data_IF_128251896278
#
_entry.id   IF_128251896278
#
_cell.length_a   1.000
_cell.length_b   1.000
_cell.length_c   1.000
_cell.angle_alpha   90.00
_cell.angle_beta   90.00
_cell.angle_gamma   90.00
#
_symmetry.space_group_name_H-M   'P 1'
#
loop_
_entity.id
_entity.type
_entity.pdbx_description
1 polymer ?
#
# COMPACT_ATOMS: atom_id res chain seq x y z
N UNK A 1 -2.36 45.73 -26.72
CA UNK A 1 -2.06 44.69 -26.76
C UNK A 1 -2.70 43.73 -27.25
N UNK A 2 -2.77 43.09 -28.32
CA UNK A 2 -4.00 42.32 -29.35
C UNK A 2 -3.37 40.72 -28.62
N UNK A 3 -4.15 40.00 -27.55
CA UNK A 3 -3.85 38.92 -27.32
C UNK A 3 -4.18 37.96 -28.59
N UNK A 4 -3.55 37.04 -29.25
CA UNK A 4 -4.14 35.76 -30.46
C UNK A 4 -4.14 34.67 -29.93
N UNK A 5 -5.29 34.34 -30.29
CA UNK A 5 -5.87 32.99 -29.47
C UNK A 5 -5.62 31.86 -30.13
N UNK A 6 -4.90 31.04 -30.50
CA UNK A 6 -3.90 29.49 -31.31
C UNK A 6 -5.55 28.49 -30.65
N UNK A 7 -6.36 28.83 -31.18
CA UNK A 7 -7.36 27.80 -31.09
C UNK A 7 -6.72 26.31 -31.48
N UNK A 8 -6.48 25.64 -30.64
CA UNK A 8 -5.86 24.19 -31.16
C UNK A 8 -6.65 23.18 -31.36
N UNK A 9 -7.29 22.92 -32.70
CA UNK A 9 -8.15 22.04 -33.03
C UNK A 9 -7.60 20.62 -33.14
N UNK A 10 -7.78 20.04 -32.32
CA UNK A 10 -7.33 18.45 -32.48
C UNK A 10 -8.70 17.50 -32.64
N UNK A 11 -8.40 17.12 -34.02
CA UNK A 11 -9.37 16.16 -34.25
C UNK A 11 -9.50 15.06 -33.61
N UNK A 12 -10.62 14.63 -33.49
CA UNK A 12 -10.70 12.86 -33.05
C UNK A 12 -10.86 11.74 -34.39
N UNK A 13 -10.01 11.38 -34.52
CA UNK A 13 -9.73 10.13 -35.67
C UNK A 13 -10.27 8.33 -34.46
N UNK A 14 -11.68 8.71 -34.50
CA UNK A 14 -11.71 7.45 -34.22
C UNK A 14 -11.72 6.14 -35.14
N UNK A 15 -10.78 5.10 -34.90
CA UNK A 15 -9.99 4.26 -35.80
C UNK A 15 -10.34 2.44 -34.88
N UNK A 16 -11.79 2.48 -35.41
CA UNK A 16 -12.24 0.99 -34.57
C UNK A 16 -12.08 -0.09 -35.61
N UNK A 17 -11.45 -0.91 -35.36
CA UNK A 17 -10.91 -2.46 -36.16
C UNK A 17 -10.56 -3.40 -34.60
N UNK A 18 -10.50 -3.98 -34.46
CA UNK A 18 -11.69 -5.56 -34.61
C UNK A 18 -10.71 -6.61 -34.78
N UNK A 19 -10.33 -7.48 -33.35
CA UNK A 19 -9.91 -8.74 -33.73
C UNK A 19 -10.28 -9.67 -32.65
N UNK A 20 -11.47 -10.42 -32.77
CA UNK A 20 -11.49 -11.35 -31.71
C UNK A 20 -10.66 -12.44 -32.30
N UNK A 21 -10.13 -13.33 -31.18
CA UNK A 21 -9.32 -14.22 -30.66
C UNK A 21 -9.98 -15.26 -29.70
N UNK A 22 -10.62 -16.36 -30.47
CA UNK A 22 -10.89 -17.12 -29.60
C UNK A 22 -9.77 -18.36 -29.13
N UNK A 23 -10.38 -19.27 -28.37
CA UNK A 23 -9.21 -20.47 -28.07
C UNK A 23 -8.53 -20.24 -26.84
N UNK A 24 -7.66 -21.04 -25.93
CA UNK A 24 -8.87 -22.14 -25.42
C UNK A 24 -7.94 -23.33 -24.15
N UNK A 25 -9.27 -23.46 -23.18
CA UNK A 25 -9.19 -24.00 -21.84
C UNK A 25 -8.89 -25.39 -21.92
N UNK A 26 -7.89 -25.35 -20.91
CA UNK A 26 -6.60 -26.31 -20.22
C UNK A 26 -6.65 -26.54 -18.96
N UNK A 27 -7.04 -27.04 -18.58
CA UNK A 27 -7.13 -27.22 -16.72
C UNK A 27 -5.69 -28.31 -16.52
N UNK A 28 -5.08 -27.86 -14.67
CA UNK A 28 -5.03 -28.88 -14.40
C UNK A 28 -5.31 -29.13 -12.80
N UNK A 29 -5.90 -30.11 -13.06
CA UNK A 29 -6.42 -31.11 -11.84
C UNK A 29 -5.47 -31.54 -10.92
N UNK A 30 -4.46 -31.02 -9.90
CA UNK A 30 -3.91 -31.95 -9.19
C UNK A 30 -4.63 -31.53 -7.70
N UNK A 31 -5.42 -32.98 -7.26
CA UNK A 31 -4.79 -34.10 -6.55
C UNK A 31 -4.28 -33.93 -5.02
N UNK A 32 -5.43 -34.11 -4.22
CA UNK A 32 -6.03 -34.83 -2.81
C UNK A 32 -4.09 -35.17 -2.34
N UNK A 33 -3.85 -34.98 -1.19
CA UNK A 33 -3.05 -35.07 -0.22
C UNK A 33 -3.50 -35.29 1.30
N UNK A 34 -3.70 -35.99 2.20
CA UNK A 34 -4.45 -37.52 2.92
C UNK A 34 -3.99 -36.94 4.19
N UNK A 35 -4.39 -36.82 5.42
CA UNK A 35 -4.36 -37.37 6.51
C UNK A 35 -3.24 -37.29 7.63
N UNK A 36 -3.35 -36.86 8.66
CA UNK A 36 -3.35 -37.93 10.37
C UNK A 36 -2.67 -37.44 10.95
N UNK A 37 -3.51 -36.40 12.01
CA UNK A 37 -3.58 -36.91 13.30
C UNK A 37 -2.76 -36.45 14.43
N UNK A 38 -3.22 -35.83 15.88
CA UNK A 38 -3.47 -35.99 17.00
C UNK A 38 -3.09 -34.82 17.78
N UNK A 39 -3.84 -34.75 18.55
CA UNK A 39 -3.36 -33.91 19.83
C UNK A 39 -4.85 -33.35 20.66
N UNK A 40 -5.50 -34.44 21.49
CA UNK A 40 -6.67 -34.08 22.31
C UNK A 40 -5.71 -33.70 23.65
N UNK A 41 -5.91 -32.34 24.62
CA UNK A 41 -5.80 -31.81 25.21
C UNK A 41 -6.87 -30.97 25.49
N UNK A 42 -8.26 -31.34 26.39
CA UNK A 42 -8.89 -30.34 27.38
C UNK A 42 -8.38 -29.82 28.44
N UNK A 43 -8.88 -28.58 28.75
CA UNK A 43 -8.91 -28.50 30.14
C UNK A 43 -10.32 -27.78 30.22
N UNK A 44 -11.41 -28.04 30.58
CA UNK A 44 -12.46 -27.44 31.69
C UNK A 44 -11.72 -26.67 32.47
N UNK A 45 -12.02 -25.19 32.24
CA UNK A 45 -12.21 -24.46 33.86
C UNK A 45 -12.91 -23.24 33.27
N UNK A 46 -14.14 -23.22 34.41
CA UNK A 46 -15.04 -22.79 34.41
C UNK A 46 -14.78 -21.27 35.33
N UNK A 47 -14.28 -20.49 34.97
CA UNK A 47 -14.18 -18.88 35.64
C UNK A 47 -15.57 -17.86 35.89
N UNK A 48 -16.95 -18.42 35.57
CA UNK A 48 -17.27 -17.09 36.08
C UNK A 48 -16.71 -15.80 37.34
N UNK A 49 -16.34 -15.34 36.30
CA UNK A 49 -16.16 -13.77 37.10
C UNK A 49 -16.58 -12.67 36.56
N UNK A 50 -18.21 -12.31 37.01
CA UNK A 50 -18.71 -11.56 36.80
C UNK A 50 -18.47 -10.02 36.84
N UNK A 51 -17.70 -9.54 35.87
CA UNK A 51 -17.15 -8.68 35.61
C UNK A 51 -18.04 -7.63 34.75
N UNK A 52 -19.10 -7.37 35.48
CA UNK A 52 -20.39 -6.15 34.86
C UNK A 52 -18.85 -4.93 34.84
N UNK A 53 -18.67 -4.74 33.29
CA UNK A 53 -18.27 -3.81 32.68
C UNK A 53 -19.44 -3.31 31.19
N UNK A 54 -20.10 -2.44 31.73
CA UNK A 54 -21.09 -1.58 30.56
C UNK A 54 -20.31 -0.81 29.85
N UNK A 55 -18.84 -1.20 29.88
CA UNK A 55 -18.03 -0.10 28.84
C UNK A 55 -18.16 -0.75 27.57
N UNK A 56 -18.80 0.38 26.92
CA UNK A 56 -18.82 0.75 25.66
C UNK A 56 -17.87 0.22 24.63
N UNK A 57 -18.18 -0.53 23.68
CA UNK A 57 -18.50 -0.84 22.59
C UNK A 57 -19.40 -1.07 21.63
N UNK A 58 -20.10 0.39 21.14
CA UNK A 58 -20.63 0.24 19.88
C UNK A 58 -20.49 -0.20 19.09
N UNK A 59 -20.10 -1.29 19.15
CA UNK A 59 -19.73 -2.34 17.27
C UNK A 59 -20.51 -1.47 16.70
N UNK A 60 -19.89 -0.32 16.20
CA UNK A 60 -20.17 0.58 14.87
C UNK A 60 -20.08 -0.79 13.82
N UNK A 61 -21.53 -1.37 13.92
CA UNK A 61 -21.88 -2.11 12.30
C UNK A 61 -21.85 -0.99 11.44
N UNK A 62 -21.01 -0.62 10.81
CA UNK A 62 -20.27 -0.48 9.35
C UNK A 62 -20.66 -1.25 8.22
N UNK A 63 -21.85 -1.76 8.36
CA UNK A 63 -22.79 -2.23 7.05
C UNK A 63 -22.43 -1.66 5.98
N UNK A 64 -21.35 -1.17 5.59
CA UNK A 64 -20.97 -1.05 3.88
C UNK A 64 -20.66 -1.95 3.53
N UNK A 65 -21.27 -2.58 3.04
CA UNK A 65 -21.32 -3.75 1.69
C UNK A 65 -21.06 -3.07 0.73
N UNK A 66 -20.15 -2.54 0.78
CA UNK A 66 -19.36 -2.10 -0.50
C UNK A 66 -18.09 -2.34 -0.41
N UNK A 67 -18.29 -3.30 -1.39
CA UNK A 67 -17.14 -4.49 -2.47
C UNK A 67 -15.87 -4.21 -2.27
N UNK A 68 -15.61 -3.00 -1.29
CA UNK A 68 -14.26 -2.49 -2.12
C UNK A 68 -12.55 -3.76 -1.02
N UNK A 69 -12.12 -3.30 -2.51
CA UNK A 69 -10.83 -4.70 -2.11
C UNK A 69 -9.96 -3.69 -1.39
N UNK A 70 -9.22 -4.48 -0.52
CA UNK A 70 -8.40 -4.54 0.22
C UNK A 70 -7.00 -4.46 -0.89
N UNK A 71 -6.25 -3.77 -0.54
CA UNK A 71 -4.81 -3.04 -1.64
C UNK A 71 -3.71 -3.43 -0.06
N UNK A 72 -2.72 -3.94 -0.16
CA UNK A 72 -1.96 -4.24 0.59
C UNK A 72 -0.77 -3.25 0.55
N UNK A 73 -0.30 -2.90 -0.72
CA UNK A 73 0.79 -2.64 -1.58
C UNK A 73 0.20 -1.71 -2.41
N UNK A 74 0.00 -0.11 -2.56
CA UNK A 74 0.20 0.56 -3.61
C UNK A 74 1.20 1.66 -4.08
N UNK A 75 2.27 1.28 -4.78
CA UNK A 75 3.02 2.42 -5.53
C UNK A 75 2.92 2.91 -6.74
N UNK A 76 3.40 4.37 -6.71
CA UNK A 76 3.57 5.11 -7.94
C UNK A 76 4.97 5.15 -8.68
N UNK A 77 5.13 4.67 -9.71
CA UNK A 77 6.53 4.44 -10.52
C UNK A 77 6.11 5.66 -12.08
N UNK A 78 7.59 6.47 -11.31
CA UNK A 78 7.52 6.99 -13.42
C UNK A 78 8.18 5.88 -13.78
N UNK A 79 6.95 6.35 -14.85
CA UNK A 79 7.07 5.52 -16.50
C UNK A 79 8.11 5.22 -17.29
N UNK A 80 8.79 6.37 -17.02
CA UNK A 80 10.14 6.62 -18.40
C UNK A 80 11.28 5.96 -17.79
N UNK A 81 11.11 6.12 -16.01
CA UNK A 81 12.17 5.88 -15.26
C UNK A 81 12.79 4.76 -14.10
N UNK A 82 11.28 4.25 -14.44
CA UNK A 82 11.34 3.07 -13.33
C UNK A 82 11.48 3.62 -12.08
N UNK A 83 11.10 4.43 -11.37
CA UNK A 83 11.64 4.94 -10.14
C UNK A 83 10.32 5.55 -9.64
N UNK A 84 10.31 5.31 -7.94
CA UNK A 84 9.53 5.54 -7.18
C UNK A 84 9.14 6.57 -6.79
N UNK A 85 7.86 7.15 -7.00
CA UNK A 85 7.38 8.64 -6.65
C UNK A 85 6.54 8.80 -5.43
N UNK A 86 5.70 7.54 -5.26
CA UNK A 86 5.16 7.44 -3.57
C UNK A 86 4.67 6.35 -3.23
N UNK A 87 4.22 6.06 -2.42
CA UNK A 87 3.40 4.50 -1.77
C UNK A 87 2.61 4.80 -0.77
N UNK A 88 1.39 3.83 -1.20
CA UNK A 88 0.92 4.25 0.25
C UNK A 88 0.64 2.84 1.25
N UNK A 89 0.84 3.40 2.66
CA UNK A 89 1.15 2.35 3.99
C UNK A 89 0.25 2.67 4.59
N UNK A 90 -0.62 2.30 4.96
CA UNK A 90 -1.79 1.88 6.06
C UNK A 90 -2.70 2.62 5.04
N UNK A 91 -3.13 3.88 5.55
CA UNK A 91 -4.31 5.33 5.60
C UNK A 91 -3.64 6.57 4.67
N UNK A 92 -2.48 6.06 4.54
CA UNK A 92 -1.53 7.67 3.70
C UNK A 92 -0.31 7.42 2.83
N UNK A 93 -0.29 8.01 2.11
CA UNK A 93 0.78 8.50 1.35
C UNK A 93 2.48 8.42 2.50
N UNK A 94 3.06 7.71 2.01
CA UNK A 94 4.56 7.79 2.12
C UNK A 94 5.16 8.59 0.90
N UNK A 95 6.17 9.81 0.94
CA UNK A 95 6.83 10.56 -0.08
C UNK A 95 5.59 11.35 -0.59
N UNK A 96 6.11 12.61 -1.14
CA UNK A 96 5.08 13.86 -1.81
C UNK A 96 5.52 15.24 -1.29
N UNK A 97 5.11 15.98 -1.48
CA UNK A 97 3.97 16.43 -2.77
C UNK A 97 4.45 15.34 -4.26
N UNK A 98 3.47 15.33 -5.07
CA UNK A 98 3.92 14.30 -6.61
C UNK A 98 4.05 15.57 -7.25
N UNK A 99 5.22 16.15 -7.61
CA UNK A 99 5.93 17.16 -8.65
C UNK A 99 5.48 16.65 -10.02
N UNK A 100 4.98 17.94 -10.66
CA UNK A 100 4.20 17.85 -12.43
C UNK A 100 4.84 19.08 -13.26
N UNK A 101 5.55 18.97 -14.06
CA UNK A 101 6.23 20.11 -14.87
C UNK A 101 5.00 20.42 -15.46
N UNK A 102 4.99 22.27 -15.45
CA UNK A 102 4.21 22.83 -15.86
C UNK A 102 4.34 23.18 -17.22
N UNK A 103 3.02 22.94 -18.09
CA UNK A 103 3.12 23.13 -19.86
C UNK A 103 3.50 21.88 -20.60
N UNK A 104 4.11 20.45 -19.58
CA UNK A 104 4.35 19.23 -19.38
C UNK A 104 3.88 17.97 -19.32
N UNK A 105 4.19 16.83 -19.24
CA UNK A 105 3.40 15.81 -18.82
C UNK A 105 4.09 14.87 -17.58
N UNK A 106 3.69 14.28 -16.67
CA UNK A 106 4.62 13.19 -15.93
C UNK A 106 3.55 11.96 -16.26
N UNK A 107 4.13 10.69 -16.39
CA UNK A 107 3.64 9.70 -16.82
C UNK A 107 3.74 8.49 -15.49
N UNK A 108 2.33 9.09 -14.84
CA UNK A 108 2.65 7.41 -13.38
C UNK A 108 2.30 6.07 -14.49
N UNK A 109 3.11 5.03 -13.64
CA UNK A 109 2.51 3.54 -13.87
C UNK A 109 2.05 3.27 -12.15
N UNK A 110 1.62 2.16 -11.98
CA UNK A 110 1.15 1.61 -10.71
C UNK A 110 1.63 0.48 -10.70
N UNK A 111 2.50 -0.46 -9.26
CA UNK A 111 2.27 -1.83 -8.85
C UNK A 111 1.46 -1.72 -7.43
N UNK A 112 0.74 -2.42 -7.60
CA UNK A 112 -0.42 -3.05 -6.40
C UNK A 112 -0.13 -3.86 -6.02
N UNK A 113 -0.35 -4.48 -5.19
CA UNK A 113 -0.60 -6.15 -4.65
C UNK A 113 -2.29 -6.17 -3.76
N UNK A 114 -2.63 -7.19 -3.47
CA UNK A 114 -4.04 -7.30 -3.11
C UNK A 114 -3.81 -8.23 -1.23
N UNK A 115 -4.60 -7.97 -0.16
CA UNK A 115 -4.40 -8.43 0.80
C UNK A 115 -3.95 -10.01 0.83
N UNK A 116 -3.71 -10.76 -0.76
CA UNK A 116 -3.01 -11.77 -0.43
C UNK A 116 -1.65 -12.14 -0.70
N UNK A 117 -1.21 -11.07 -1.44
CA UNK A 117 -0.06 -10.16 -1.94
C UNK A 117 0.48 -10.61 -3.16
N UNK A 118 -0.99 -10.76 -3.89
CA UNK A 118 -1.15 -11.17 -5.32
C UNK A 118 -1.24 -9.94 -5.89
N UNK A 119 -0.09 -9.62 -7.26
CA UNK A 119 -0.46 -8.17 -8.14
C UNK A 119 -1.28 -8.24 -9.04
N UNK A 120 -1.81 -6.93 -8.60
CA UNK A 120 -3.18 -6.41 -9.69
C UNK A 120 -2.51 -6.46 -10.91
N UNK A 121 -2.73 -6.41 -11.67
CA UNK A 121 -2.83 -6.56 -13.20
C UNK A 121 -3.27 -5.43 -13.90
N UNK A 122 -3.16 -4.19 -14.61
CA UNK A 122 -4.18 -3.40 -14.70
C UNK A 122 -3.86 -3.27 -16.58
N UNK A 123 -4.64 -2.64 -17.27
CA UNK A 123 -4.90 -2.25 -18.43
C UNK A 123 -6.33 -2.74 -19.16
N UNK A 124 -6.45 -1.47 -20.39
CA UNK A 124 -7.60 -1.62 -20.82
C UNK A 124 -8.40 -2.87 -21.30
N UNK A 125 -7.53 -3.85 -21.30
CA UNK A 125 -8.39 -5.37 -22.00
C UNK A 125 -8.18 -6.31 -20.46
N UNK A 126 -7.77 -5.65 -19.75
CA UNK A 126 -7.83 -6.25 -17.80
C UNK A 126 -8.72 -6.22 -17.12
N UNK A 127 -9.08 -7.22 -15.92
CA UNK A 127 -9.83 -6.59 -15.05
C UNK A 127 -9.94 -5.36 -14.37
N UNK A 128 -8.99 -4.86 -13.36
CA UNK A 128 -8.29 -3.76 -13.24
C UNK A 128 -7.88 -2.80 -14.26
N UNK A 129 -8.48 -1.25 -13.98
CA UNK A 129 -7.95 -0.38 -14.87
C UNK A 129 -7.73 0.87 -13.25
N UNK A 130 -6.36 1.73 -14.35
CA UNK A 130 -6.36 2.42 -13.41
C UNK A 130 -6.68 3.67 -14.06
N UNK A 131 -7.15 4.99 -12.73
CA UNK A 131 -7.87 5.84 -12.91
C UNK A 131 -7.36 6.99 -11.84
N UNK A 132 -7.76 8.48 -12.17
CA UNK A 132 -7.41 9.51 -11.21
C UNK A 132 -8.45 10.53 -11.28
N UNK A 133 -8.92 11.02 -10.23
CA UNK A 133 -9.67 12.56 -10.34
C UNK A 133 -8.41 13.32 -9.52
N UNK A 134 -9.06 14.29 -10.01
CA UNK A 134 -8.79 15.88 -8.45
C UNK A 134 -9.63 15.77 -7.71
N UNK A 135 -9.50 15.96 -6.39
CA UNK A 135 -10.25 15.67 -5.33
C UNK A 135 -11.71 17.22 -5.52
N UNK A 136 -12.46 16.95 -4.97
CA UNK A 136 -14.03 18.16 -5.14
C UNK A 136 -13.19 19.35 -4.26
N UNK A 137 -13.53 20.43 -5.14
CA UNK A 137 -13.14 21.67 -4.37
C UNK A 137 -11.40 22.21 -4.55
N UNK A 138 -10.72 21.35 -4.76
CA UNK A 138 -9.44 21.51 -5.11
C UNK A 138 -8.88 22.52 -5.91
N UNK A 139 -7.72 23.07 -6.58
CA UNK A 139 -7.45 23.75 -8.03
C UNK A 139 -7.42 22.98 -9.29
N UNK A 140 -7.94 22.77 -10.28
CA UNK A 140 -8.12 22.27 -11.48
C UNK A 140 -6.76 22.80 -12.18
N UNK A 141 -5.51 22.57 -11.49
CA UNK A 141 -4.13 22.74 -11.94
C UNK A 141 -3.66 21.33 -12.75
N UNK A 142 -3.48 20.00 -13.07
CA UNK A 142 -3.74 19.08 -13.37
C UNK A 142 -4.66 18.56 -14.71
N UNK A 143 -3.98 18.12 -15.93
CA UNK A 143 -5.17 17.86 -16.66
C UNK A 143 -4.84 15.97 -16.40
N UNK A 144 -5.36 15.36 -16.34
CA UNK A 144 -5.62 13.58 -15.89
C UNK A 144 -6.20 13.12 -16.82
N UNK A 145 -5.27 12.18 -17.84
CA UNK A 145 -5.20 11.25 -19.07
C UNK A 145 -4.96 10.34 -18.89
N UNK A 146 -6.09 9.07 -18.19
CA UNK A 146 -5.89 7.58 -17.88
C UNK A 146 -6.13 6.49 -19.10
N UNK A 147 -5.05 5.39 -19.43
CA UNK A 147 -4.97 4.86 -20.10
C UNK A 147 -5.03 3.01 -20.18
N UNK A 148 -5.60 3.23 -18.74
CA UNK A 148 -5.68 1.47 -18.22
C UNK A 148 -4.76 1.10 -17.70
N UNK A 149 -3.52 1.41 -18.08
CA UNK A 149 -2.25 0.59 -17.22
C UNK A 149 -1.51 1.57 -16.79
N UNK A 150 -1.63 3.10 -16.66
CA UNK A 150 -1.13 4.08 -16.38
C UNK A 150 -1.67 5.66 -16.89
N UNK A 151 -1.38 6.30 -15.63
CA UNK A 151 -1.99 7.99 -15.86
C UNK A 151 -0.70 8.78 -17.00
N UNK A 152 -1.42 9.92 -17.65
CA UNK A 152 -0.51 11.03 -18.25
C UNK A 152 -1.32 12.09 -16.88
N UNK A 153 -0.55 12.93 -16.65
CA UNK A 153 -0.35 13.99 -15.54
C UNK A 153 0.02 15.17 -16.28
N UNK A 154 -0.85 16.20 -16.65
CA UNK A 154 -0.12 17.15 -17.76
C UNK A 154 -0.33 18.37 -16.66
N UNK A 155 0.82 19.54 -16.03
CA UNK A 155 0.62 20.73 -15.72
C UNK A 155 -0.02 21.67 -16.72
N UNK A 156 -1.31 21.94 -16.33
CA UNK A 156 -2.14 22.92 -16.63
C UNK A 156 -1.45 24.49 -16.14
N UNK A 157 -1.41 24.83 -14.92
CA UNK A 157 -0.87 25.98 -13.97
C UNK A 157 0.01 25.57 -12.91
N UNK A 158 0.64 26.56 -12.47
CA UNK A 158 1.73 26.38 -11.73
C UNK A 158 1.20 26.70 -10.30
N UNK A 159 1.01 25.92 -8.93
CA UNK A 159 0.13 25.54 -8.15
C UNK A 159 -0.18 24.18 -7.07
N UNK A 160 -0.74 24.25 -6.42
CA UNK A 160 -0.79 22.77 -5.29
C UNK A 160 -2.13 22.58 -6.23
N UNK A 161 -2.72 21.04 -6.34
CA UNK A 161 -3.70 20.67 -6.13
C UNK A 161 -3.72 18.95 -5.34
N UNK A 162 -4.81 18.31 -5.13
CA UNK A 162 -4.77 17.11 -4.66
C UNK A 162 -5.93 16.17 -5.34
N UNK A 163 -5.15 14.90 -5.94
CA UNK A 163 -5.41 13.98 -6.92
C UNK A 163 -6.15 12.23 -5.51
N UNK A 164 -7.05 12.00 -5.93
CA UNK A 164 -7.62 10.41 -5.79
C UNK A 164 -6.82 9.86 -6.92
N UNK A 165 -6.23 8.50 -6.59
CA UNK A 165 -5.39 7.85 -7.24
C UNK A 165 -6.63 6.12 -7.00
N UNK A 166 -7.56 5.55 -7.94
CA UNK A 166 -8.50 4.76 -7.87
C UNK A 166 -8.37 3.69 -8.47
N UNK A 167 -8.16 2.26 -8.68
CA UNK A 167 -8.85 0.94 -8.79
C UNK A 167 -9.41 0.77 -9.28
N UNK A 168 -10.20 0.93 -11.01
CA UNK A 168 -11.82 0.43 -11.09
C UNK A 168 -11.75 -0.76 -12.27
N UNK A 169 -12.94 -1.29 -11.38
CA UNK A 169 -13.61 -2.70 -11.80
C UNK A 169 -14.82 -2.50 -12.69
N UNK A 170 -14.50 -2.61 -14.32
CA UNK A 170 -15.82 -2.46 -14.67
C UNK A 170 -16.37 -0.60 -15.07
N UNK A 171 -17.28 -0.57 -13.91
CA UNK A 171 -17.96 0.70 -13.90
C UNK A 171 -17.74 1.56 -12.42
N UNK A 172 -16.86 0.87 -11.69
CA UNK A 172 -17.01 1.34 -10.24
C UNK A 172 -15.21 1.98 -9.94
N UNK A 173 -15.03 1.86 -8.98
CA UNK A 173 -14.05 2.10 -8.07
C UNK A 173 -13.88 1.18 -6.89
N UNK A 174 -13.23 0.24 -6.88
CA UNK A 174 -13.22 -0.86 -5.99
C UNK A 174 -12.13 -0.61 -4.85
N UNK A 175 -11.30 0.63 -5.23
CA UNK A 175 -10.18 1.04 -4.15
C UNK A 175 -10.07 2.76 -4.55
N UNK A 176 -10.38 3.41 -3.44
CA UNK A 176 -9.88 4.65 -3.70
C UNK A 176 -8.75 4.92 -2.98
N UNK A 177 -7.24 5.60 -3.50
CA UNK A 177 -6.33 6.34 -2.50
C UNK A 177 -6.59 7.29 -1.28
N UNK A 178 -5.95 7.10 -0.35
CA UNK A 178 -5.81 8.59 0.46
C UNK A 178 -5.77 10.03 -0.92
N UNK A 179 -5.64 11.52 -0.27
CA UNK A 179 -5.56 12.56 -1.33
C UNK A 179 -3.95 12.62 -1.12
N UNK A 180 -3.64 12.46 -2.63
CA UNK A 180 -2.16 13.06 -2.52
C UNK A 180 -2.31 14.41 -2.54
N UNK A 181 -1.01 15.38 -2.33
CA UNK A 181 -0.61 16.27 -2.07
C UNK A 181 0.21 16.22 -4.26
N UNK A 182 -0.83 17.54 -5.03
CA UNK A 182 0.75 17.02 -6.03
C UNK A 182 0.72 18.80 -6.25
N UNK A 183 2.11 19.08 -6.92
CA UNK A 183 2.54 20.03 -6.91
C UNK A 183 2.92 20.58 -8.69
N UNK A 184 2.23 21.41 -9.17
CA UNK A 184 2.95 21.95 -10.76
C UNK A 184 3.93 22.82 -10.52
N UNK A 185 4.98 22.57 -10.84
CA UNK A 185 6.11 23.72 -10.66
C UNK A 185 6.68 23.62 -12.68
N UNK A 186 7.31 24.90 -11.91
CA UNK A 186 7.72 25.83 -13.43
C UNK A 186 9.10 25.39 -13.97
N UNK A 187 10.19 24.83 -12.75
CA UNK A 187 11.40 24.25 -12.84
C UNK A 187 10.92 22.80 -12.28
N UNK A 188 11.21 22.34 -13.18
CA UNK A 188 10.83 20.46 -12.80
C UNK A 188 12.43 19.69 -12.56
N UNK A 189 12.76 19.05 -11.73
CA UNK A 189 13.63 18.55 -11.12
C UNK A 189 13.74 16.88 -10.58
N UNK A 190 13.79 16.51 -11.54
CA UNK A 190 13.24 14.89 -11.60
C UNK A 190 13.61 14.02 -10.24
N UNK A 191 15.17 14.91 -10.02
CA UNK A 191 15.37 13.88 -8.49
C UNK A 191 14.77 14.99 -6.94
N UNK A 192 14.11 15.78 -7.15
CA UNK A 192 13.26 15.81 -6.20
C UNK A 192 11.83 15.12 -6.17
N UNK A 193 11.15 13.85 -7.13
CA UNK A 193 10.07 13.65 -7.06
C UNK A 193 10.37 12.08 -6.95
N UNK A 194 11.61 11.43 -6.96
CA UNK A 194 11.81 10.37 -6.47
C UNK A 194 11.83 10.05 -4.76
N UNK A 195 11.09 8.98 -4.44
CA UNK A 195 11.20 8.72 -3.28
C UNK A 195 12.59 8.70 -2.75
N UNK A 196 13.78 9.07 -2.13
CA UNK A 196 14.89 8.87 -1.80
C UNK A 196 14.68 7.38 -1.31
N UNK A 197 15.35 6.12 -1.77
CA UNK A 197 15.78 5.00 -1.06
C UNK A 197 16.88 5.44 -0.67
N UNK A 198 16.77 5.70 0.73
CA UNK A 198 18.00 5.69 1.94
C UNK A 198 18.53 4.70 2.23
N UNK A 199 17.96 3.68 1.63
CA UNK A 199 19.02 2.45 1.35
C UNK A 199 19.82 2.15 1.24
N UNK A 200 21.26 2.97 1.24
CA UNK A 200 22.77 3.16 1.14
C UNK A 200 22.64 2.83 2.29
N UNK A 201 22.38 1.55 3.06
CA UNK A 201 22.96 1.13 4.09
C UNK A 201 24.14 0.16 3.66
N UNK A 202 25.24 0.65 2.52
CA UNK A 202 26.30 0.18 2.56
C UNK A 202 26.96 0.48 3.93
N UNK A 203 26.73 -0.29 4.84
CA UNK A 203 27.56 -0.58 5.59
C UNK A 203 28.35 -1.86 5.79
N UNK A 204 29.30 -1.54 4.84
CA UNK A 204 30.87 -2.15 3.96
C UNK A 204 31.81 -2.18 5.69
N UNK A 205 31.28 -2.51 6.73
CA UNK A 205 32.17 -2.68 8.48
C UNK A 205 33.08 -3.17 7.78
N UNK A 206 34.18 -2.88 6.74
CA UNK A 206 34.97 -3.16 6.46
C UNK A 206 36.29 -2.77 6.99
N UNK A 207 36.81 -3.03 8.33
CA UNK A 207 37.90 -2.57 8.65
C UNK A 207 37.78 -2.07 10.54
N UNK A 208 38.05 -2.51 11.29
CA UNK A 208 39.02 -2.60 12.04
C UNK A 208 39.11 -3.66 12.96
N UNK A 209 39.91 -5.33 12.38
CA UNK A 209 40.80 -5.57 13.17
C UNK A 209 41.91 -4.95 13.96
N UNK A 210 41.47 -4.37 15.34
CA UNK A 210 42.63 -3.98 16.15
C UNK A 210 42.36 -4.90 17.29
N UNK A 211 42.77 -5.66 17.61
CA UNK A 211 44.04 -6.58 18.25
C UNK A 211 44.20 -6.06 19.51
N UNK A 212 44.06 -6.75 20.47
CA UNK A 212 44.69 -6.94 22.35
C UNK A 212 43.82 -6.33 22.79
N UNK A 213 43.07 -7.02 23.93
CA UNK A 213 43.67 -7.13 25.38
C UNK A 213 43.45 -8.81 26.16
N UNK A 214 44.34 -9.15 26.13
CA UNK A 214 44.39 -10.23 27.12
C UNK A 214 44.12 -9.26 28.66
N UNK A 215 43.43 -9.44 29.58
CA UNK A 215 43.70 -9.54 31.10
C UNK A 215 42.55 -10.70 32.10
N UNK A 216 43.63 -11.89 32.27
CA UNK A 216 42.71 -12.83 33.45
C UNK A 216 42.23 -11.60 34.40
N UNK A 217 41.07 -12.20 35.30
CA UNK A 217 40.90 -12.53 36.70
C UNK A 217 40.15 -13.12 37.34
N UNK A 218 39.39 -14.56 37.81
CA UNK A 218 39.43 -14.40 39.03
C UNK A 218 37.71 -14.50 39.15
N UNK A 219 37.05 -15.53 39.63
CA UNK A 219 36.79 -16.38 40.69
C UNK A 219 35.39 -16.02 41.87
N UNK A 220 34.73 -17.40 41.60
CA UNK A 220 33.91 -17.42 42.80
C UNK A 220 32.81 -16.63 43.50
N UNK A 221 31.49 -17.03 43.81
CA UNK A 221 30.82 -17.58 44.08
C UNK A 221 29.12 -17.98 44.08
N UNK A 222 28.85 -19.48 44.89
CA UNK A 222 27.67 -19.62 44.83
C UNK A 222 26.50 -19.05 45.83
N UNK A 223 25.07 -18.50 45.61
CA UNK A 223 24.49 -18.79 46.56
C UNK A 223 23.10 -19.43 46.17
N UNK A 224 22.84 -20.61 46.69
CA UNK A 224 21.71 -21.21 46.98
C UNK A 224 20.77 -20.40 48.18
N UNK A 225 19.45 -20.51 48.05
CA UNK A 225 18.62 -20.52 49.52
C UNK A 225 17.37 -20.36 48.92
N UNK A 226 16.10 -21.33 49.02
CA UNK A 226 15.53 -22.13 49.93
C UNK A 226 14.26 -21.12 50.21
N UNK A 227 13.10 -21.72 50.26
CA UNK A 227 12.00 -22.13 51.25
C UNK A 227 11.10 -20.93 51.14
N UNK A 228 9.78 -21.09 51.54
CA UNK A 228 8.90 -21.70 51.91
C UNK A 228 7.20 -21.64 51.95
N UNK A 229 6.84 -23.03 52.25
CA UNK A 229 5.74 -23.25 52.47
C UNK A 229 4.87 -22.78 53.12
N UNK A 230 3.32 -22.96 52.90
CA UNK A 230 2.34 -22.59 54.20
C UNK A 230 1.17 -22.47 53.67
N UNK A 231 0.13 -23.82 53.05
CA UNK A 231 -0.39 -24.50 53.72
C UNK A 231 -1.88 -23.70 54.38
N UNK A 232 -3.28 -24.20 54.39
CA UNK A 232 -4.60 -24.00 55.30
C UNK A 232 -5.25 -23.38 54.28
N UNK A 233 -7.20 -23.41 54.24
CA UNK A 233 -7.76 -24.82 54.85
C UNK A 233 -9.54 -24.33 54.68
N UNK A 234 -9.89 -25.47 54.29
CA UNK A 234 -11.15 -26.18 54.55
C UNK A 234 -12.50 -24.36 53.66
N UNK A 235 -13.53 -25.15 53.58
CA UNK A 235 -14.71 -26.79 53.84
C UNK A 235 -15.62 -26.47 52.68
N UNK A 236 -16.20 -27.45 52.05
CA UNK A 236 -17.07 -28.04 51.56
C UNK A 236 -18.42 -27.20 52.26
N UNK A 237 -19.72 -26.83 51.52
CA UNK A 237 -20.95 -27.23 51.99
C UNK A 237 -22.08 -26.64 50.51
N UNK A 238 -22.32 -28.25 50.45
CA UNK A 238 -24.04 -28.00 49.72
C UNK A 238 -24.66 -27.85 48.91
#
# INVERSE_FOLDING_TARGET
MTANSTRSTRRKLLAASGSLAALGIAGCLGEDGDDEAGGDDGHDDDHDDDHAHDDDHDDDDHGHDDEHMDVETFELLDRDADELLAYVHDDHWDHGPLYVPLEDSLSVEVHAEDADGEEIVFGEDEEYQLEATVVEGAEENVEIESHGDHLDLTGESAGITEIIVQIWHDDHSDWDSPELETEVVEEYDEEENHADDDHDHGHDDDHHDDDHHDDDHHDDDHHDDDHHDDDDHHDDDH
#
